data_IF_343238940091
#
_entry.id   IF_343238940091
#
_cell.length_a   1.000
_cell.length_b   1.000
_cell.length_c   1.000
_cell.angle_alpha   90.00
_cell.angle_beta   90.00
_cell.angle_gamma   90.00
#
_symmetry.space_group_name_H-M   'P 1'
#
loop_
_entity.id
_entity.type
_entity.pdbx_description
1 polymer ?
#
# COMPACT_ATOMS: atom_id res chain seq x y z
N UNK A 1 -3.79 -74.39 -66.13
CA UNK A 1 -5.32 -74.37 -66.40
C UNK A 1 -6.02 -72.85 -65.59
N UNK A 2 -6.53 -71.92 -66.26
CA UNK A 2 -7.38 -71.13 -65.50
C UNK A 2 -6.78 -70.07 -64.21
N UNK A 3 -6.26 -68.99 -64.26
CA UNK A 3 -6.85 -67.74 -64.39
C UNK A 3 -7.47 -67.21 -62.54
N UNK A 4 -6.83 -66.22 -62.06
CA UNK A 4 -7.52 -65.10 -61.75
C UNK A 4 -6.58 -64.22 -61.11
N UNK A 5 -6.34 -62.69 -61.44
CA UNK A 5 -6.51 -61.10 -61.03
C UNK A 5 -5.64 -61.26 -59.62
N UNK A 6 -5.18 -59.92 -59.26
CA UNK A 6 -4.85 -59.12 -58.33
C UNK A 6 -5.70 -58.13 -58.35
N UNK A 7 -6.11 -57.32 -56.59
CA UNK A 7 -6.39 -56.34 -56.51
C UNK A 7 -6.17 -56.19 -55.15
N UNK A 8 -5.60 -55.34 -54.68
CA UNK A 8 -5.06 -55.06 -53.13
C UNK A 8 -5.92 -53.32 -52.96
N UNK A 9 -6.23 -53.51 -51.80
CA UNK A 9 -6.86 -52.53 -50.72
C UNK A 9 -6.53 -52.23 -50.29
N UNK A 10 -5.83 -50.84 -50.39
CA UNK A 10 -5.52 -50.40 -49.43
C UNK A 10 -6.03 -49.80 -47.92
N UNK A 11 -6.07 -49.55 -46.84
CA UNK A 11 -6.88 -49.40 -45.65
C UNK A 11 -5.98 -47.99 -45.03
N UNK A 12 -6.55 -46.48 -44.85
CA UNK A 12 -6.31 -45.94 -44.35
C UNK A 12 -7.22 -46.09 -42.89
N UNK A 13 -6.29 -46.21 -41.76
CA UNK A 13 -6.42 -46.25 -40.57
C UNK A 13 -6.74 -44.63 -40.24
N UNK A 14 -7.82 -43.93 -39.47
CA UNK A 14 -8.08 -42.75 -39.30
C UNK A 14 -7.97 -42.53 -37.84
N UNK A 15 -7.03 -41.85 -37.35
CA UNK A 15 -6.42 -41.80 -35.59
C UNK A 15 -6.99 -40.79 -35.17
N UNK A 16 -8.50 -40.29 -34.61
CA UNK A 16 -9.20 -39.51 -34.16
C UNK A 16 -8.41 -39.18 -32.79
N UNK A 17 -7.32 -38.07 -32.65
CA UNK A 17 -6.42 -37.44 -31.74
C UNK A 17 -7.56 -36.33 -31.50
N UNK A 18 -8.34 -36.40 -29.78
CA UNK A 18 -8.69 -35.58 -29.38
C UNK A 18 -7.86 -34.35 -28.67
N UNK A 19 -8.37 -33.39 -29.39
CA UNK A 19 -7.77 -32.41 -28.67
C UNK A 19 -8.41 -32.08 -27.41
N UNK A 20 -7.57 -31.98 -26.47
CA UNK A 20 -8.00 -31.53 -25.18
C UNK A 20 -7.70 -30.06 -25.21
N UNK A 21 -8.26 -29.23 -25.72
CA UNK A 21 -7.96 -27.78 -25.35
C UNK A 21 -8.08 -27.35 -23.95
N UNK A 22 -6.43 -26.85 -23.19
CA UNK A 22 -6.15 -26.97 -22.09
C UNK A 22 -6.63 -25.24 -21.91
N UNK A 23 -7.91 -24.53 -21.63
CA UNK A 23 -8.63 -22.93 -21.91
C UNK A 23 -7.93 -22.47 -20.68
N UNK A 24 -6.69 -21.90 -21.12
CA UNK A 24 -5.86 -21.54 -19.66
C UNK A 24 -6.99 -19.97 -19.33
N UNK A 25 -7.93 -20.14 -18.69
CA UNK A 25 -8.08 -19.22 -17.84
C UNK A 25 -7.39 -18.18 -17.48
N UNK A 26 -7.10 -16.94 -17.92
CA UNK A 26 -6.39 -15.61 -17.26
C UNK A 26 -6.52 -15.06 -16.50
N UNK A 27 -6.32 -14.78 -15.41
CA UNK A 27 -6.69 -14.30 -14.46
C UNK A 27 -7.07 -13.03 -14.72
N UNK A 28 -8.20 -12.44 -14.44
CA UNK A 28 -8.30 -11.13 -14.28
C UNK A 28 -7.64 -10.11 -14.10
N UNK A 29 -8.11 -8.89 -14.91
CA UNK A 29 -6.76 -8.04 -13.93
C UNK A 29 -6.90 -7.56 -12.72
N UNK A 30 -6.00 -7.26 -12.23
CA UNK A 30 -5.77 -7.08 -10.49
C UNK A 30 -6.44 -5.31 -10.70
N UNK A 31 -7.90 -5.53 -9.46
CA UNK A 31 -8.43 -3.57 -9.56
C UNK A 31 -8.42 -2.74 -8.50
N UNK A 32 -8.24 -1.62 -8.01
CA UNK A 32 -8.97 -1.15 -6.84
C UNK A 32 -9.83 -1.13 -6.42
N UNK A 33 -10.15 -0.47 -5.09
CA UNK A 33 -11.78 -0.24 -4.87
C UNK A 33 -12.44 0.66 -6.26
N UNK A 34 -13.84 0.56 -6.16
CA UNK A 34 -14.01 1.48 -6.76
C UNK A 34 -13.59 2.52 -6.74
N UNK A 35 -13.83 3.58 -5.29
CA UNK A 35 -13.45 5.08 -5.65
C UNK A 35 -12.45 5.24 -5.97
N UNK A 36 -11.70 4.64 -6.68
CA UNK A 36 -10.66 4.76 -7.68
C UNK A 36 -10.56 5.27 -8.59
N UNK A 37 -12.21 4.90 -9.13
CA UNK A 37 -12.52 5.03 -10.84
C UNK A 37 -13.56 6.73 -10.64
N UNK A 38 -13.24 7.44 -9.29
CA UNK A 38 -14.19 8.70 -9.52
C UNK A 38 -13.33 9.46 -10.75
N UNK A 39 -14.03 10.29 -11.44
CA UNK A 39 -13.71 11.00 -12.94
C UNK A 39 -12.89 11.96 -11.84
N UNK A 40 -11.96 12.43 -12.83
CA UNK A 40 -11.25 14.01 -12.32
C UNK A 40 -12.53 14.77 -12.26
N UNK A 41 -12.09 15.81 -11.01
CA UNK A 41 -12.95 16.96 -10.65
C UNK A 41 -13.07 18.27 -11.02
N UNK A 42 -13.66 18.94 -11.94
CA UNK A 42 -13.86 19.85 -12.23
C UNK A 42 -13.51 21.30 -11.42
N UNK A 43 -12.80 21.95 -11.07
CA UNK A 43 -12.79 23.50 -10.78
C UNK A 43 -11.82 24.38 -11.70
N UNK A 44 -12.61 25.45 -11.61
CA UNK A 44 -12.22 26.82 -12.74
C UNK A 44 -10.99 27.28 -11.73
N UNK A 45 -10.18 28.00 -12.95
CA UNK A 45 -8.65 28.67 -12.46
C UNK A 45 -7.30 27.99 -13.29
N UNK A 46 -6.12 28.25 -13.07
CA UNK A 46 -5.04 27.80 -13.47
C UNK A 46 -4.34 26.65 -12.75
N UNK A 47 -3.61 25.84 -12.84
CA UNK A 47 -2.77 25.29 -12.78
C UNK A 47 -1.43 25.95 -11.61
N UNK A 48 -1.29 25.84 -10.43
CA UNK A 48 -0.17 26.75 -9.80
C UNK A 48 1.40 26.33 -10.63
N UNK A 49 2.23 27.55 -10.33
CA UNK A 49 3.14 26.58 -10.84
C UNK A 49 4.13 25.70 -10.54
N UNK A 50 4.74 24.81 -11.53
CA UNK A 50 5.62 22.97 -11.28
C UNK A 50 6.59 23.49 -10.28
N UNK A 51 6.54 22.91 -9.14
CA UNK A 51 7.67 23.26 -8.48
C UNK A 51 9.14 22.19 -9.20
N UNK A 52 9.86 22.41 -8.92
CA UNK A 52 11.57 21.81 -9.16
C UNK A 52 11.31 20.58 -8.67
N UNK A 53 11.45 19.52 -9.56
CA UNK A 53 11.38 18.06 -9.18
C UNK A 53 13.05 17.92 -8.12
N UNK A 54 12.35 17.53 -7.15
CA UNK A 54 13.29 17.10 -5.50
C UNK A 54 14.40 16.09 -6.47
N UNK A 55 15.07 16.06 -6.31
CA UNK A 55 17.01 15.42 -6.81
C UNK A 55 16.66 13.40 -6.61
N UNK A 56 16.86 13.12 -8.16
CA UNK A 56 15.98 11.84 -8.03
C UNK A 56 17.51 10.70 -6.53
N UNK A 57 16.77 10.17 -5.63
CA UNK A 57 17.65 9.42 -4.21
C UNK A 57 18.09 8.25 -5.19
N UNK A 58 19.36 8.20 -5.78
CA UNK A 58 20.38 7.28 -6.44
C UNK A 58 21.53 6.75 -5.59
N UNK A 59 21.50 7.35 -4.00
CA UNK A 59 22.71 6.99 -3.33
C UNK A 59 22.40 5.86 -2.22
N UNK A 60 23.25 5.56 -1.56
CA UNK A 60 22.81 4.01 -0.76
C UNK A 60 21.83 4.61 0.32
N UNK A 61 21.15 3.67 0.50
CA UNK A 61 20.10 3.47 1.62
C UNK A 61 20.35 3.39 3.11
N UNK A 62 21.37 4.46 3.22
CA UNK A 62 21.88 3.44 4.91
C UNK A 62 21.63 4.83 6.13
N UNK A 63 20.82 4.77 6.33
CA UNK A 63 20.02 6.31 7.38
C UNK A 63 20.49 5.65 8.68
N UNK A 64 20.62 7.04 8.89
CA UNK A 64 20.43 7.59 10.96
C UNK A 64 19.32 6.62 11.16
N UNK A 65 19.04 5.98 12.41
CA UNK A 65 17.67 5.89 12.76
C UNK A 65 17.18 6.70 14.08
N UNK A 66 16.39 7.50 13.76
CA UNK A 66 15.61 8.27 14.99
C UNK A 66 15.55 7.76 16.38
N UNK A 67 15.53 6.51 16.02
CA UNK A 67 15.74 5.56 17.84
C UNK A 67 17.14 5.21 18.06
N UNK A 68 18.16 5.53 17.65
CA UNK A 68 19.74 5.45 17.80
C UNK A 68 20.17 5.41 19.22
N UNK A 69 20.68 4.76 19.57
CA UNK A 69 21.05 4.83 21.21
C UNK A 69 19.74 4.12 21.98
N UNK A 70 18.70 3.97 21.53
CA UNK A 70 17.56 3.18 22.35
C UNK A 70 17.70 1.85 22.79
N UNK A 71 17.55 0.93 23.64
CA UNK A 71 17.29 -0.35 24.53
C UNK A 71 16.36 -0.81 23.27
N UNK A 72 16.39 -2.00 23.29
CA UNK A 72 15.75 -3.01 22.90
C UNK A 72 14.29 -2.56 22.34
N UNK A 73 13.31 -2.07 23.38
CA UNK A 73 12.01 -1.54 23.12
C UNK A 73 11.83 -0.59 21.65
N UNK A 74 12.84 -0.04 21.38
CA UNK A 74 13.15 1.72 20.37
C UNK A 74 12.29 2.12 20.03
N UNK A 75 11.86 2.80 21.55
CA UNK A 75 10.72 3.86 21.91
C UNK A 75 11.40 5.61 22.62
N UNK A 76 12.90 5.73 22.47
CA UNK A 76 13.24 6.83 22.98
C UNK A 76 14.37 7.24 21.97
N UNK A 77 13.26 8.42 21.73
CA UNK A 77 13.25 9.13 20.55
C UNK A 77 15.05 10.04 20.65
N UNK A 78 15.96 10.00 19.77
CA UNK A 78 17.16 10.25 20.06
C UNK A 78 16.60 11.69 18.97
N UNK A 79 16.50 13.15 19.60
CA UNK A 79 16.23 14.29 18.70
C UNK A 79 17.21 15.05 17.65
N UNK A 80 18.57 14.67 18.40
CA UNK A 80 19.72 14.52 16.94
C UNK A 80 19.56 13.68 15.97
N UNK A 81 19.28 12.19 16.41
CA UNK A 81 19.35 11.79 15.50
C UNK A 81 18.34 11.94 14.58
N UNK A 82 17.15 12.14 14.86
CA UNK A 82 15.94 12.22 14.37
C UNK A 82 16.40 13.42 13.16
N UNK A 83 16.66 14.78 14.13
CA UNK A 83 17.02 15.81 12.66
C UNK A 83 18.53 15.44 11.47
N UNK A 84 19.19 14.18 11.52
CA UNK A 84 20.21 13.79 11.36
C UNK A 84 19.17 13.49 10.00
N UNK A 85 18.46 11.85 10.44
CA UNK A 85 17.60 11.13 9.72
C UNK A 85 16.64 11.74 8.66
N UNK A 86 16.22 12.99 9.18
CA UNK A 86 15.05 14.14 8.43
C UNK A 86 15.64 14.79 7.49
N UNK A 87 17.09 15.26 7.90
CA UNK A 87 18.27 15.93 6.36
C UNK A 87 18.75 14.66 5.25
N UNK A 88 19.24 13.42 6.06
CA UNK A 88 19.31 12.58 4.71
C UNK A 88 18.26 11.65 3.96
N UNK A 89 17.16 12.12 4.47
CA UNK A 89 15.61 11.46 4.05
C UNK A 89 14.80 13.12 3.15
N UNK A 90 15.25 13.94 2.97
CA UNK A 90 15.19 15.52 2.82
C UNK A 90 13.88 15.37 1.04
N UNK A 91 15.06 14.90 0.40
CA UNK A 91 14.63 14.62 -0.87
C UNK A 91 13.65 13.69 -1.65
N UNK A 92 13.85 12.50 -0.52
CA UNK A 92 12.69 11.59 -0.84
C UNK A 92 11.34 11.77 -0.04
N UNK A 93 11.69 12.70 1.24
CA UNK A 93 10.33 13.45 1.83
C UNK A 93 9.40 13.75 1.14
N UNK A 94 10.19 14.79 0.57
CA UNK A 94 9.58 16.23 -0.44
C UNK A 94 8.92 15.55 -1.74
N UNK A 95 9.32 14.42 -2.44
CA UNK A 95 9.12 13.75 -4.04
C UNK A 95 7.86 13.00 -2.81
N UNK A 96 7.57 12.33 -1.67
CA UNK A 96 6.81 11.93 -1.23
C UNK A 96 5.56 12.67 -1.08
N UNK A 97 5.96 13.96 -0.54
CA UNK A 97 4.85 14.60 -0.55
C UNK A 97 4.38 15.91 -1.41
N UNK A 98 5.42 16.22 -2.11
CA UNK A 98 5.43 16.69 -3.20
C UNK A 98 4.46 16.07 -4.45
N UNK A 99 5.17 15.12 -4.74
CA UNK A 99 3.88 14.31 -5.71
C UNK A 99 2.43 13.80 -5.39
N UNK A 100 2.21 13.17 -4.38
CA UNK A 100 1.17 13.39 -4.08
C UNK A 100 -0.07 14.36 -3.89
N UNK A 101 0.76 15.55 -3.19
CA UNK A 101 -0.16 16.72 -3.14
C UNK A 101 -0.54 17.16 -4.69
N UNK A 102 0.34 16.91 -5.54
CA UNK A 102 0.11 17.07 -7.01
C UNK A 102 -1.14 16.57 -7.59
N UNK A 103 -1.08 15.24 -7.65
CA UNK A 103 -1.85 14.37 -7.84
C UNK A 103 -3.34 14.97 -7.13
N UNK A 104 -3.05 15.18 -5.74
CA UNK A 104 -4.83 15.53 -5.24
C UNK A 104 -5.34 16.58 -5.28
N UNK A 105 -4.24 17.85 -5.99
CA UNK A 105 -4.82 18.86 -6.93
C UNK A 105 -5.15 18.82 -8.27
N UNK A 106 -4.67 17.79 -9.12
CA UNK A 106 -5.08 17.51 -10.20
C UNK A 106 -6.33 16.64 -10.13
N UNK A 107 -6.64 15.52 -9.26
CA UNK A 107 -8.12 15.19 -9.12
C UNK A 107 -8.99 15.29 -8.32
N UNK A 108 -8.81 17.01 -7.76
CA UNK A 108 -9.98 17.67 -7.12
C UNK A 108 -9.82 18.86 -8.14
N UNK A 109 -9.66 19.31 -9.57
CA UNK A 109 -10.19 20.44 -10.12
C UNK A 109 -9.06 20.32 -11.51
N UNK A 110 -8.89 18.98 -11.99
CA UNK A 110 -8.73 18.97 -13.89
C UNK A 110 -7.66 19.61 -14.39
N UNK A 111 -7.10 20.60 -13.55
CA UNK A 111 -5.80 21.64 -14.51
C UNK A 111 -4.54 20.42 -14.60
N UNK A 112 -4.43 20.06 -16.13
CA UNK A 112 -3.65 19.88 -16.80
C UNK A 112 -2.31 20.07 -16.43
N UNK A 113 -1.94 21.42 -15.55
CA UNK A 113 -0.63 21.68 -15.74
C UNK A 113 -0.07 20.54 -14.24
N UNK A 114 -0.97 20.35 -13.35
CA UNK A 114 -0.83 19.81 -12.30
C UNK A 114 -0.43 18.41 -12.43
N UNK A 115 -1.18 17.64 -13.59
CA UNK A 115 -0.97 16.38 -13.94
C UNK A 115 0.65 16.53 -14.62
N UNK A 116 0.28 17.30 -15.52
CA UNK A 116 2.12 16.81 -15.95
C UNK A 116 3.38 17.12 -15.06
N UNK A 117 3.39 18.51 -13.95
CA UNK A 117 4.00 18.16 -12.75
C UNK A 117 3.97 16.84 -12.11
N UNK A 118 3.35 16.16 -11.62
CA UNK A 118 3.31 14.99 -11.54
C UNK A 118 3.70 14.04 -11.82
N UNK A 119 3.37 13.70 -13.32
CA UNK A 119 4.02 12.83 -13.92
C UNK A 119 5.80 13.05 -14.04
N UNK A 120 5.64 14.43 -14.44
CA UNK A 120 7.55 14.46 -15.05
C UNK A 120 8.05 14.57 -13.32
N UNK A 121 7.62 14.82 -12.33
CA UNK A 121 8.02 14.21 -11.00
C UNK A 121 8.39 12.54 -10.62
N UNK A 122 7.41 12.00 -11.00
CA UNK A 122 7.57 10.38 -10.96
C UNK A 122 8.45 10.21 -11.97
N UNK A 123 8.35 10.30 -13.24
CA UNK A 123 9.38 9.83 -14.24
C UNK A 123 10.55 10.13 -14.19
N UNK A 124 10.85 11.27 -13.82
CA UNK A 124 12.14 11.71 -13.84
C UNK A 124 13.21 10.43 -12.62
N UNK A 125 12.08 10.40 -11.49
CA UNK A 125 12.74 9.44 -10.21
C UNK A 125 12.92 8.08 -11.02
N UNK A 126 11.95 7.70 -11.84
CA UNK A 126 11.81 6.50 -12.55
C UNK A 126 13.04 6.23 -13.06
N UNK A 127 12.83 7.16 -14.59
CA UNK A 127 14.24 7.34 -15.67
C UNK A 127 15.71 6.66 -14.51
N UNK A 128 15.82 7.73 -13.57
CA UNK A 128 17.05 7.73 -12.37
C UNK A 128 17.49 6.79 -11.78
N UNK A 129 16.07 5.40 -11.79
CA UNK A 129 16.22 4.08 -11.17
C UNK A 129 16.32 4.74 -9.53
N UNK A 130 15.75 5.31 -9.24
CA UNK A 130 15.63 6.16 -7.70
C UNK A 130 15.50 5.29 -6.45
N UNK A 131 16.12 5.02 -5.51
CA UNK A 131 15.72 4.19 -4.27
C UNK A 131 15.75 2.60 -4.76
N UNK A 132 16.65 2.41 -5.70
CA UNK A 132 17.11 1.25 -6.04
C UNK A 132 18.45 0.50 -5.72
N UNK A 133 18.81 1.09 -4.59
CA UNK A 133 20.71 0.65 -3.99
C UNK A 133 20.33 -0.45 -3.12
N UNK A 134 21.11 -1.81 -3.80
CA UNK A 134 21.47 -2.54 -2.90
C UNK A 134 21.99 -2.68 -1.83
N UNK A 135 22.81 -1.31 -1.29
CA UNK A 135 23.43 -0.85 -0.14
C UNK A 135 22.15 -0.30 0.72
N UNK A 136 21.65 -0.93 1.77
CA UNK A 136 21.01 -0.39 2.54
C UNK A 136 21.08 -1.01 3.60
N UNK A 137 20.44 -0.04 5.17
CA UNK A 137 19.93 -0.51 6.59
C UNK A 137 18.44 -0.71 6.64
N UNK A 138 17.78 -1.29 8.13
CA UNK A 138 16.48 -1.04 8.23
C UNK A 138 15.92 -0.10 7.65
N UNK A 139 16.48 1.24 8.43
CA UNK A 139 15.72 2.80 8.28
C UNK A 139 15.65 2.80 6.66
N UNK A 140 16.85 2.32 5.71
CA UNK A 140 16.71 3.14 4.19
C UNK A 140 15.70 2.37 3.90
N UNK A 141 15.47 0.80 3.67
CA UNK A 141 14.78 -0.08 3.00
C UNK A 141 13.63 0.35 3.61
N UNK A 142 13.25 1.08 4.98
CA UNK A 142 11.78 1.51 5.07
C UNK A 142 11.42 2.93 4.49
N UNK A 143 12.64 3.66 4.05
CA UNK A 143 12.47 4.90 3.03
C UNK A 143 11.63 4.18 1.92
N UNK A 144 12.36 3.29 1.12
CA UNK A 144 12.39 2.87 -0.02
C UNK A 144 10.91 2.22 0.00
N UNK A 145 9.69 1.81 0.79
CA UNK A 145 8.79 0.83 0.62
C UNK A 145 7.49 2.05 1.23
N UNK A 146 8.13 2.68 2.03
CA UNK A 146 6.92 4.24 2.39
C UNK A 146 7.15 5.03 1.13
N UNK A 147 7.78 5.26 0.52
CA UNK A 147 8.02 6.06 -1.02
C UNK A 147 7.32 5.70 -1.88
N UNK A 148 7.39 4.59 -1.90
CA UNK A 148 6.64 2.84 -3.37
C UNK A 148 4.95 3.94 -2.73
N UNK A 149 4.78 3.12 -1.86
CA UNK A 149 3.45 3.08 -0.82
C UNK A 149 2.71 4.35 -1.04
N UNK A 150 3.96 5.73 -0.84
CA UNK A 150 3.00 6.76 -1.21
C UNK A 150 2.57 7.33 -2.62
N UNK A 151 3.65 6.75 -3.86
CA UNK A 151 3.52 7.38 -5.00
C UNK A 151 2.84 6.55 -5.61
N UNK A 152 2.97 4.84 -5.67
CA UNK A 152 1.88 3.96 -6.22
C UNK A 152 0.45 4.12 -5.55
N UNK A 153 0.03 4.62 -4.32
CA UNK A 153 -1.26 5.25 -3.92
C UNK A 153 -1.65 6.39 -4.50
N UNK A 154 -1.36 7.53 -4.94
CA UNK A 154 -1.57 8.36 -5.54
C UNK A 154 -1.51 8.35 -7.33
N UNK A 155 -0.61 7.67 -7.06
CA UNK A 155 -0.54 7.19 -8.76
C UNK A 155 -1.80 6.22 -9.42
N UNK A 156 -2.34 5.73 -8.32
CA UNK A 156 -3.36 4.15 -8.67
C UNK A 156 -4.87 5.53 -9.21
N UNK A 157 -4.73 7.08 -8.42
CA UNK A 157 -6.09 7.24 -8.89
C UNK A 157 -5.62 8.05 -10.63
N UNK A 158 -4.41 8.13 -10.76
CA UNK A 158 -4.66 8.32 -12.31
C UNK A 158 -4.88 7.56 -13.45
N UNK A 159 -3.97 6.16 -12.88
CA UNK A 159 -4.32 4.89 -13.68
C UNK A 159 -5.60 4.13 -14.27
N UNK A 160 -6.50 4.47 -12.87
CA UNK A 160 -7.80 3.80 -13.00
C UNK A 160 -9.28 5.02 -12.89
N UNK A 161 -9.07 6.23 -12.80
CA UNK A 161 -9.98 7.13 -13.24
C UNK A 161 -10.82 7.20 -14.30
N UNK A 162 -12.15 7.43 -14.17
CA UNK A 162 -12.92 7.02 -15.60
C UNK A 162 -12.53 7.84 -16.42
N UNK A 163 -12.08 9.64 -16.44
CA UNK A 163 -11.66 10.49 -16.97
C UNK A 163 -10.35 9.78 -17.83
N UNK A 164 -9.60 8.71 -17.10
CA UNK A 164 -8.69 8.39 -18.67
C UNK A 164 -7.59 9.48 -18.54
N UNK A 165 -6.77 10.10 -17.47
CA UNK A 165 -5.86 11.24 -17.45
C UNK A 165 -4.40 10.64 -18.22
N UNK A 166 -4.16 9.32 -17.97
CA UNK A 166 -2.76 9.05 -18.46
C UNK A 166 -2.85 8.70 -19.87
N UNK A 167 -4.03 8.60 -20.69
CA UNK A 167 -3.96 8.29 -22.63
C UNK A 167 -3.12 8.57 -23.16
N UNK A 168 -2.93 10.43 -22.77
CA UNK A 168 -1.83 11.11 -23.44
C UNK A 168 -0.50 11.31 -23.04
N UNK A 169 -0.81 10.14 -22.19
CA UNK A 169 1.05 9.95 -21.25
C UNK A 169 1.14 8.71 -21.18
N UNK A 170 1.24 7.79 -22.22
CA UNK A 170 1.49 6.43 -22.66
C UNK A 170 3.05 6.29 -22.24
N UNK A 171 3.96 6.93 -22.85
CA UNK A 171 5.40 6.60 -22.67
C UNK A 171 5.98 6.96 -21.14
N UNK A 172 5.31 7.80 -20.33
CA UNK A 172 6.27 8.66 -18.53
C UNK A 172 5.36 7.41 -17.63
N UNK A 173 3.66 7.15 -18.48
CA UNK A 173 3.33 6.21 -17.60
C UNK A 173 3.98 4.63 -17.65
N UNK A 174 4.54 4.07 -18.53
CA UNK A 174 5.41 2.88 -18.73
C UNK A 174 6.75 3.26 -17.88
N UNK A 175 7.15 4.05 -17.68
CA UNK A 175 8.61 4.29 -17.41
C UNK A 175 8.16 4.29 -15.74
N UNK A 176 7.11 5.06 -15.05
CA UNK A 176 6.74 5.22 -13.64
C UNK A 176 6.53 3.48 -13.40
N UNK A 177 5.47 2.81 -14.15
CA UNK A 177 4.93 1.66 -13.68
C UNK A 177 6.22 0.39 -13.81
N UNK A 178 6.83 0.64 -14.59
CA UNK A 178 8.51 -0.43 -14.27
C UNK A 178 9.18 0.17 -13.58
N UNK A 179 9.19 1.34 -13.10
CA UNK A 179 9.96 1.65 -11.66
C UNK A 179 8.98 1.43 -10.39
N UNK A 180 8.28 1.64 -10.37
CA UNK A 180 7.28 0.77 -9.30
C UNK A 180 7.34 -0.69 -9.15
N UNK A 181 7.35 -1.39 -10.52
CA UNK A 181 7.47 -3.18 -10.21
C UNK A 181 9.01 -3.45 -10.11
N UNK A 182 10.13 -2.75 -10.37
CA UNK A 182 11.02 -3.11 -10.17
C UNK A 182 11.21 -2.79 -8.43
N UNK A 183 11.03 -1.73 -7.62
CA UNK A 183 10.98 -1.44 -6.35
C UNK A 183 9.84 -2.76 -5.52
N UNK A 184 8.37 -2.39 -6.18
CA UNK A 184 7.92 -3.57 -5.66
C UNK A 184 8.10 -5.30 -5.67
N UNK A 185 9.55 -5.75 -6.65
CA UNK A 185 10.35 -6.64 -6.60
C UNK A 185 11.31 -6.75 -5.09
N UNK A 186 11.89 -5.22 -5.34
CA UNK A 186 12.74 -5.47 -4.27
C UNK A 186 12.43 -5.01 -3.07
N UNK A 187 11.04 -4.47 -2.31
CA UNK A 187 10.66 -4.71 -1.15
C UNK A 187 10.13 -5.79 -1.06
N UNK A 188 9.67 -6.86 -1.45
CA UNK A 188 9.48 -8.13 -1.41
C UNK A 188 10.80 -8.65 -0.97
N UNK A 189 12.11 -8.77 -1.44
CA UNK A 189 13.13 -9.26 -1.49
C UNK A 189 13.43 -8.46 0.05
N UNK A 190 13.32 -7.06 0.29
CA UNK A 190 13.60 -6.26 1.54
C UNK A 190 13.04 -7.10 2.83
N UNK A 191 11.81 -7.78 2.95
CA UNK A 191 10.89 -8.03 3.96
C UNK A 191 10.97 -9.79 4.13
N UNK A 192 11.01 -10.44 2.59
CA UNK A 192 10.84 -11.68 3.13
C UNK A 192 11.49 -12.40 3.80
N UNK A 193 11.66 -14.07 4.38
CA UNK A 193 12.27 -14.44 4.96
C UNK A 193 12.51 -14.22 6.29
N UNK A 194 11.48 -13.53 7.11
CA UNK A 194 11.83 -12.89 8.31
C UNK A 194 11.09 -13.94 9.70
N UNK A 195 11.80 -14.14 10.51
CA UNK A 195 10.97 -14.58 12.01
C UNK A 195 10.24 -13.78 11.79
N UNK A 196 8.82 -14.36 12.47
CA UNK A 196 7.64 -13.68 13.33
C UNK A 196 8.40 -12.72 14.24
N UNK A 197 9.13 -12.71 15.06
CA UNK A 197 9.65 -11.99 16.19
C UNK A 197 10.65 -10.46 15.37
N UNK A 198 10.51 -10.90 13.87
CA UNK A 198 10.92 -9.25 13.27
C UNK A 198 10.23 -8.81 12.11
N UNK A 199 8.77 -9.31 12.47
CA UNK A 199 7.62 -9.01 11.55
C UNK A 199 6.60 -8.29 12.39
N UNK A 200 6.73 -6.93 11.74
CA UNK A 200 5.90 -5.78 12.34
C UNK A 200 5.31 -4.78 12.23
N UNK A 201 5.02 -3.50 12.37
CA UNK A 201 4.39 -2.69 11.77
C UNK A 201 4.59 -2.41 9.86
N UNK A 202 6.63 -2.15 10.27
CA UNK A 202 6.87 -1.90 9.05
C UNK A 202 6.79 -2.90 8.02
N UNK A 203 6.63 -4.07 8.11
CA UNK A 203 6.38 -5.21 7.26
C UNK A 203 4.90 -5.23 6.92
N UNK A 204 4.26 -4.73 7.49
CA UNK A 204 2.66 -4.35 7.45
C UNK A 204 2.29 -3.12 6.09
N UNK A 205 3.47 -2.60 6.53
CA UNK A 205 3.97 -0.55 5.54
C UNK A 205 4.60 -1.22 4.26
N UNK A 206 5.26 -2.36 4.19
CA UNK A 206 5.75 -2.71 2.90
C UNK A 206 4.67 -3.73 2.26
N UNK A 207 3.68 -4.62 2.99
CA UNK A 207 3.04 -5.41 1.96
C UNK A 207 1.43 -3.77 1.52
N UNK A 208 1.87 -3.15 1.99
CA UNK A 208 0.33 -2.28 1.86
C UNK A 208 1.06 -1.31 0.38
N UNK A 209 2.42 -0.87 0.75
CA UNK A 209 3.16 -0.80 -1.05
C UNK A 209 3.31 -2.00 -1.84
N UNK A 210 3.52 -2.82 -1.52
CA UNK A 210 3.55 -3.72 -2.40
C UNK A 210 2.21 -4.08 -3.11
N UNK A 211 0.69 -3.86 -2.20
CA UNK A 211 -0.28 -4.46 -2.72
C UNK A 211 -0.62 -3.19 -3.80
N UNK A 212 -0.08 -1.93 -3.20
CA UNK A 212 -0.86 -0.93 -3.96
C UNK A 212 -0.13 -0.80 -5.50
N UNK A 213 1.32 -1.11 -5.36
CA UNK A 213 2.07 -1.37 -6.73
C UNK A 213 1.71 -2.73 -7.33
N UNK A 214 1.38 -3.85 -6.73
CA UNK A 214 0.99 -5.26 -8.10
C UNK A 214 -0.86 -4.68 -8.17
N UNK A 215 -1.62 -3.71 -8.22
CA UNK A 215 -2.79 -3.18 -8.60
C UNK A 215 -2.70 -2.15 -9.90
N UNK A 216 -1.32 -1.31 -9.56
CA UNK A 216 -0.73 -0.33 -10.88
C UNK A 216 -0.18 -1.23 -11.36
N UNK A 217 0.58 -2.30 -11.46
CA UNK A 217 1.00 -2.83 -12.96
C UNK A 217 0.44 -4.45 -12.97
N UNK A 218 -0.47 -4.78 -12.71
CA UNK A 218 -0.77 -6.13 -12.25
C UNK A 218 -0.14 -7.21 -12.45
N UNK A 219 0.52 -7.17 -11.27
CA UNK A 219 1.33 -8.23 -10.76
C UNK A 219 1.10 -8.95 -9.74
N UNK A 220 0.12 -9.67 -10.20
CA UNK A 220 -0.26 -11.07 -9.16
C UNK A 220 0.75 -12.04 -8.05
N UNK A 221 2.06 -11.86 -8.73
CA UNK A 221 3.22 -12.18 -7.36
C UNK A 221 3.33 -11.09 -6.63
N UNK A 222 3.20 -9.90 -6.77
CA UNK A 222 3.33 -8.76 -5.51
C UNK A 222 2.16 -8.81 -4.61
N UNK A 223 0.88 -9.27 -5.75
CA UNK A 223 -0.72 -9.06 -4.94
C UNK A 223 -0.54 -10.33 -3.81
N UNK A 224 -0.51 -11.63 -4.22
CA UNK A 224 -0.14 -12.70 -3.14
C UNK A 224 0.81 -12.70 -1.99
N UNK A 225 1.89 -12.01 -2.39
CA UNK A 225 3.00 -11.45 -1.53
C UNK A 225 2.07 -11.05 0.14
N UNK A 226 1.79 -9.91 -1.17
CA UNK A 226 0.90 -8.81 0.14
C UNK A 226 -0.39 -9.38 1.06
N UNK A 227 -0.97 -9.89 0.87
CA UNK A 227 -1.99 -11.14 0.92
C UNK A 227 -1.36 -12.05 2.28
N UNK A 228 0.09 -12.89 1.55
CA UNK A 228 0.48 -13.18 2.89
C UNK A 228 1.18 -12.47 3.80
N UNK A 229 1.34 -11.76 3.78
CA UNK A 229 1.99 -10.67 5.28
C UNK A 229 1.16 -10.02 5.69
N UNK A 230 -0.30 -9.80 5.10
CA UNK A 230 -1.65 -9.89 5.50
C UNK A 230 -2.49 -11.07 6.57
N UNK A 231 -2.43 -12.22 5.77
CA UNK A 231 -2.26 -13.26 6.99
C UNK A 231 -1.48 -13.48 8.15
N UNK A 232 -0.07 -13.41 7.89
CA UNK A 232 0.91 -13.36 8.94
C UNK A 232 0.25 -12.23 10.08
N UNK A 233 0.36 -11.14 9.88
CA UNK A 233 0.06 -10.26 10.72
C UNK A 233 -1.32 -10.31 11.58
N UNK A 234 -2.44 -11.02 10.78
CA UNK A 234 -3.79 -11.66 11.55
C UNK A 234 -3.54 -12.17 12.24
N UNK A 235 -2.61 -13.29 11.77
CA UNK A 235 -2.13 -14.39 13.09
C UNK A 235 -1.08 -14.18 14.07
N UNK A 236 -0.60 -13.16 14.32
CA UNK A 236 0.20 -11.89 15.13
C UNK A 236 -1.16 -11.66 16.03
N UNK A 237 -2.00 -11.07 15.80
CA UNK A 237 -3.16 -10.60 16.80
C UNK A 237 -4.02 -11.60 17.95
N UNK A 238 -2.83 -11.25 19.04
CA UNK A 238 -3.67 -12.26 20.58
C UNK A 238 -5.17 -12.17 20.13
N UNK A 239 -5.53 -13.27 21.29
CA UNK A 239 -7.10 -13.28 21.69
C UNK A 239 -7.75 -11.98 22.32
N UNK A 240 -7.38 -10.89 22.61
CA UNK A 240 -7.35 -9.79 23.22
C UNK A 240 -7.52 -8.98 22.06
N UNK A 241 -6.76 -9.09 21.33
CA UNK A 241 -6.62 -7.84 19.55
C UNK A 241 -5.23 -7.43 20.10
N UNK A 242 -4.24 -7.25 21.17
CA UNK A 242 -3.01 -6.78 20.70
C UNK A 242 -1.97 -7.12 19.96
N UNK A 243 -0.91 -6.79 19.48
CA UNK A 243 0.40 -7.23 18.59
C UNK A 243 1.43 -7.25 19.64
N UNK A 244 2.04 -8.45 19.97
CA UNK A 244 3.28 -8.39 20.65
C UNK A 244 4.38 -8.09 20.22
N UNK A 245 4.33 -7.66 18.83
CA UNK A 245 5.49 -6.76 18.63
C UNK A 245 5.76 -5.63 18.78
N UNK A 246 4.55 -5.38 18.68
CA UNK A 246 4.03 -3.55 19.10
C UNK A 246 4.04 -3.18 20.35
N UNK A 247 3.48 -4.17 21.20
CA UNK A 247 3.70 -4.19 22.57
C UNK A 247 4.87 -4.03 23.32
N UNK A 248 5.82 -4.44 22.45
CA UNK A 248 7.58 -4.39 22.94
C UNK A 248 7.70 -2.79 22.93
N UNK A 249 6.76 -1.93 22.64
CA UNK A 249 7.86 -0.76 22.16
C UNK A 249 6.92 0.27 22.89
N UNK A 250 6.50 -0.19 24.71
CA UNK A 250 6.55 0.36 25.93
C UNK A 250 5.49 1.81 25.84
N UNK A 251 5.62 2.31 26.21
CA UNK A 251 4.69 3.76 26.21
C UNK A 251 4.16 4.31 24.87
N UNK A 252 4.46 3.41 23.48
CA UNK A 252 4.48 3.71 22.53
C UNK A 252 3.50 2.63 22.05
N UNK A 253 2.95 1.66 22.66
CA UNK A 253 3.11 0.41 22.36
C UNK A 253 1.50 0.72 21.53
N UNK A 254 -0.04 1.64 22.27
CA UNK A 254 -1.45 1.77 22.03
C UNK A 254 -1.08 2.78 20.40
N UNK A 255 0.49 3.68 20.46
CA UNK A 255 0.59 3.98 18.67
C UNK A 255 0.80 3.26 17.88
N UNK A 256 1.51 2.36 18.25
CA UNK A 256 2.13 1.58 16.87
C UNK A 256 1.19 0.54 16.93
N UNK A 257 0.30 0.18 17.59
CA UNK A 257 -0.90 -0.58 17.41
C UNK A 257 -2.00 0.26 15.93
N UNK A 258 -2.17 1.34 16.52
CA UNK A 258 -3.21 2.11 15.50
C UNK A 258 -1.79 2.46 14.64
N UNK A 259 -1.05 2.57 14.32
CA UNK A 259 -0.14 2.87 13.08
C UNK A 259 0.14 1.52 12.77
N UNK A 260 -0.44 0.14 12.71
CA UNK A 260 -0.01 -0.88 12.20
C UNK A 260 -1.81 -1.20 11.22
N UNK A 261 -3.17 -0.40 11.87
CA UNK A 261 -3.75 -0.64 11.13
C UNK A 261 -4.41 -0.07 9.74
N UNK A 262 -3.92 1.03 9.05
CA UNK A 262 -3.94 1.47 7.93
C UNK A 262 -3.89 1.10 7.16
N UNK A 263 -2.21 0.20 6.99
CA UNK A 263 -1.45 -0.63 6.03
C UNK A 263 -2.51 -2.44 5.83
N UNK A 264 -2.59 -2.38 7.11
CA UNK A 264 -3.57 -3.83 6.84
C UNK A 264 -5.11 -3.40 6.78
N UNK A 265 -5.29 -2.32 6.51
CA UNK A 265 -7.31 -2.53 6.21
C UNK A 265 -7.19 -1.81 5.17
N UNK A 266 -5.94 -1.60 4.50
CA UNK A 266 -5.75 -0.94 2.36
C UNK A 266 -5.79 -2.11 2.17
N UNK A 267 -4.91 -3.28 2.90
CA UNK A 267 -4.55 -4.89 1.84
C UNK A 267 -6.23 -5.06 2.07
N UNK A 268 -6.69 -5.41 3.08
CA UNK A 268 -7.73 -6.45 3.30
C UNK A 268 -9.14 -5.49 2.28
N UNK A 269 -9.16 -4.17 1.87
CA UNK A 269 -10.11 -3.49 1.18
C UNK A 269 -9.62 -4.41 -0.45
N UNK A 270 -8.33 -3.90 -0.57
CA UNK A 270 -7.97 -4.23 -1.96
C UNK A 270 -7.72 -5.87 -2.24
N UNK A 271 -7.85 -7.07 -1.27
CA UNK A 271 -7.80 -8.08 -1.46
C UNK A 271 -9.52 -8.00 -1.79
N UNK A 272 -10.44 -7.48 -1.06
CA UNK A 272 -11.15 -8.20 -1.28
C UNK A 272 -11.93 -8.35 -2.49
N UNK A 273 -12.05 -6.88 -3.05
CA UNK A 273 -12.48 -6.31 -4.64
C UNK A 273 -11.60 -7.77 -5.72
N UNK A 274 -10.58 -7.62 -5.45
CA UNK A 274 -9.80 -8.26 -6.22
C UNK A 274 -10.11 -10.46 -6.01
N UNK A 275 -11.42 -10.44 -5.05
CA UNK A 275 -11.68 -12.25 -5.05
C UNK A 275 -10.82 -12.43 -3.49
N UNK A 276 -10.61 -12.01 -3.05
CA UNK A 276 -9.69 -12.53 -1.15
C UNK A 276 -10.30 -12.23 -0.47
N UNK A 277 -11.27 -12.60 0.18
CA UNK A 277 -11.48 -11.90 1.71
C UNK A 277 -11.25 -12.16 2.65
N UNK A 278 -10.21 -10.89 3.15
CA UNK A 278 -9.40 -11.28 4.44
C UNK A 278 -10.06 -10.50 5.83
N UNK A 279 -11.29 -10.55 6.06
CA UNK A 279 -11.72 -10.23 7.15
C UNK A 279 -12.21 -11.02 8.46
N UNK A 280 -12.18 -12.51 7.68
CA UNK A 280 -12.49 -13.34 8.96
C UNK A 280 -10.91 -14.14 9.18
N UNK A 281 -10.00 -13.97 9.11
CA UNK A 281 -8.35 -13.90 9.12
C UNK A 281 -8.34 -13.92 10.78
N UNK A 282 -7.96 -15.53 11.12
CA UNK A 282 -7.51 -15.44 12.57
C UNK A 282 -8.76 -15.09 13.83
N UNK A 283 -9.95 -15.82 13.32
CA UNK A 283 -11.34 -15.15 13.76
C UNK A 283 -11.80 -13.09 14.39
N UNK A 284 -11.11 -13.13 12.90
CA UNK A 284 -11.79 -11.17 12.74
C UNK A 284 -10.77 -10.45 13.29
N UNK A 285 -9.24 -10.92 12.86
CA UNK A 285 -8.52 -10.27 13.92
C UNK A 285 -8.18 -8.36 13.36
N UNK A 286 -8.57 -8.11 12.44
CA UNK A 286 -8.50 -6.85 11.61
C UNK A 286 -9.30 -6.06 12.43
N UNK A 287 -10.50 -6.78 13.01
CA UNK A 287 -11.84 -5.94 13.60
C UNK A 287 -11.46 -6.32 15.30
N UNK A 288 -10.59 -7.12 16.06
CA UNK A 288 -10.45 -7.33 16.99
C UNK A 288 -9.10 -6.44 17.68
N UNK A 289 -8.32 -6.56 16.41
CA UNK A 289 -7.67 -4.69 16.76
C UNK A 289 -7.77 -3.78 16.29
N UNK A 290 -9.04 -3.63 15.99
CA UNK A 290 -9.89 -1.97 15.70
C UNK A 290 -10.41 -1.62 16.86
N UNK A 291 -10.98 -2.86 17.52
CA UNK A 291 -12.04 -2.84 18.98
C UNK A 291 -10.54 -2.63 19.47
N UNK A 292 -9.58 -2.85 19.67
CA UNK A 292 -8.82 -2.67 21.13
C UNK A 292 -8.07 -1.84 20.65
N UNK A 293 -7.81 -1.00 19.90
CA UNK A 293 -7.01 0.02 19.48
C UNK A 293 -8.06 1.68 19.94
N UNK A 294 -9.79 1.46 19.77
CA UNK A 294 -10.22 1.75 19.90
C UNK A 294 -10.37 2.36 21.73
N UNK A 295 -10.75 0.94 21.78
CA UNK A 295 -10.78 0.79 23.45
C UNK A 295 -9.82 1.91 24.10
N UNK A 296 -8.35 1.66 23.91
CA UNK A 296 -7.24 2.53 24.30
C UNK A 296 -7.17 3.95 24.09
N UNK A 297 -7.60 4.20 22.90
CA UNK A 297 -7.98 5.70 22.84
C UNK A 297 -8.85 6.27 24.22
N UNK A 298 -9.51 5.24 24.03
CA UNK A 298 -11.10 6.04 25.08
C UNK A 298 -10.37 5.93 26.48
N UNK A 299 -9.65 4.92 26.47
CA UNK A 299 -9.26 4.56 27.94
C UNK A 299 -7.88 4.08 28.04
N UNK A 300 -6.92 4.15 28.07
CA UNK A 300 -5.10 4.05 28.03
C UNK A 300 -4.89 3.00 28.68
N UNK A 301 -5.96 2.32 29.91
CA UNK A 301 -5.47 1.64 31.41
C UNK A 301 -5.07 0.41 31.02
N UNK A 302 -5.76 -0.33 29.91
CA UNK A 302 -5.48 -1.80 29.06
C UNK A 302 -4.40 -1.92 28.59
N UNK A 303 -3.72 -0.79 28.10
CA UNK A 303 -2.53 -0.31 27.03
C UNK A 303 -1.13 -0.36 28.48
N UNK A 304 -1.50 0.38 29.40
CA UNK A 304 -0.38 0.45 30.44
C UNK A 304 -0.44 -0.63 31.28
N UNK A 305 -1.48 -1.40 31.64
CA UNK A 305 -1.57 -3.51 32.68
C UNK A 305 -0.97 -4.07 31.45
N UNK A 306 -0.96 -3.42 30.15
CA UNK A 306 -0.05 -4.83 29.26
C UNK A 306 1.25 -4.39 29.37
N UNK A 307 1.72 -3.27 29.31
CA UNK A 307 3.02 -2.71 29.18
C UNK A 307 3.78 -2.67 30.34
N UNK A 308 3.19 -2.28 31.17
CA UNK A 308 3.85 -1.71 32.67
C UNK A 308 4.04 -0.50 32.27
N UNK A 309 3.50 0.57 31.80
CA UNK A 309 4.22 1.84 31.25
C UNK A 309 2.47 2.65 30.89
N UNK A 310 2.89 4.06 31.10
CA UNK A 310 1.75 5.17 31.04
C UNK A 310 2.02 4.86 29.09
N UNK A 311 1.54 5.28 28.57
CA UNK A 311 1.25 6.20 26.97
C UNK A 311 1.25 7.12 26.42
N UNK A 312 2.44 7.10 25.30
CA UNK A 312 2.11 8.32 25.01
C UNK A 312 0.91 8.94 23.89
N UNK A 313 0.38 9.73 23.94
CA UNK A 313 -0.72 9.54 23.78
C UNK A 313 -0.96 10.96 22.22
N UNK A 314 0.39 11.26 22.19
CA UNK A 314 0.49 12.31 20.86
C UNK A 314 0.09 12.12 19.94
N UNK A 315 0.39 10.65 19.81
CA UNK A 315 0.05 10.51 18.23
C UNK A 315 -1.63 10.42 18.28
N UNK A 316 -2.21 9.69 19.10
CA UNK A 316 -3.47 9.70 19.33
C UNK A 316 -4.74 10.64 19.34
N UNK A 317 -4.18 11.82 19.33
CA UNK A 317 -4.30 12.97 19.03
C UNK A 317 -4.63 13.60 17.35
N UNK A 318 -4.29 12.82 16.80
CA UNK A 318 -4.09 13.12 15.06
C UNK A 318 -4.78 12.11 14.11
N UNK A 319 -6.06 13.44 13.84
CA UNK A 319 -7.27 12.62 13.31
C UNK A 319 -6.41 12.19 11.84
N UNK A 320 -5.89 12.59 10.99
CA UNK A 320 -5.08 11.62 10.01
C UNK A 320 -4.42 10.30 10.57
N UNK A 321 -4.15 10.09 11.77
CA UNK A 321 -3.59 9.00 12.01
C UNK A 321 -4.76 7.68 12.05
N UNK A 322 -6.05 8.15 11.89
CA UNK A 322 -7.24 7.22 12.14
C UNK A 322 -7.55 7.17 10.44
N UNK A 323 -7.04 7.43 9.67
CA UNK A 323 -7.30 7.29 7.93
C UNK A 323 -7.95 5.48 7.93
N UNK A 324 -7.38 4.75 8.26
CA UNK A 324 -7.92 3.86 8.03
C UNK A 324 -9.33 3.03 8.59
N UNK A 325 -9.95 4.24 9.42
CA UNK A 325 -11.66 3.99 9.48
C UNK A 325 -12.26 4.24 8.05
N UNK A 326 -11.38 4.67 7.23
CA UNK A 326 -12.25 4.76 5.47
C UNK A 326 -11.87 3.12 4.57
N UNK A 327 -11.14 2.48 4.85
CA UNK A 327 -11.14 1.03 4.55
C UNK A 327 -11.85 -0.12 5.41
N UNK A 328 -11.37 0.32 6.87
CA UNK A 328 -12.32 -0.57 7.77
C UNK A 328 -13.75 -0.72 7.33
N UNK A 329 -14.62 0.57 7.54
CA UNK A 329 -15.76 0.77 7.17
C UNK A 329 -16.36 0.26 6.16
N UNK A 330 -15.68 0.31 4.70
CA UNK A 330 -15.86 -0.32 3.54
C UNK A 330 -15.93 -2.33 3.72
N UNK A 331 -15.42 -2.51 4.49
CA UNK A 331 -14.93 -4.16 4.82
C UNK A 331 -15.96 -4.66 5.64
N UNK A 332 -16.25 -3.62 7.03
CA UNK A 332 -16.92 -3.94 7.87
C UNK A 332 -18.34 -2.75 7.82
N UNK A 333 -19.43 -3.67 8.36
CA UNK A 333 -20.61 -2.47 9.19
C UNK A 333 -19.95 -1.79 10.80
N UNK A 334 -19.62 -1.23 9.80
CA UNK A 334 -19.57 -0.43 11.50
C UNK A 334 -20.17 -0.09 12.49
N UNK A 335 -20.03 -0.20 13.77
CA UNK A 335 -20.89 0.25 14.58
C UNK A 335 -21.02 1.92 14.85
N UNK A 336 -21.78 2.46 15.40
CA UNK A 336 -21.98 3.93 16.22
C UNK A 336 -20.87 4.56 16.06
N UNK A 337 -20.22 3.69 17.48
CA UNK A 337 -19.19 4.77 17.83
C UNK A 337 -18.01 4.63 16.77
N UNK A 338 -17.80 3.36 15.73
CA UNK A 338 -16.90 3.39 14.85
C UNK A 338 -17.06 5.19 14.17
N UNK A 339 -18.64 4.71 13.21
CA UNK A 339 -19.00 5.73 12.38
C UNK A 339 -18.71 7.22 12.84
N UNK A 340 -19.04 7.32 13.67
CA UNK A 340 -19.19 8.81 15.06
C UNK A 340 -17.33 8.81 14.96
N UNK A 341 -16.68 8.09 15.06
CA UNK A 341 -15.28 8.43 15.25
C UNK A 341 -14.50 8.58 13.91
N UNK A 342 -14.83 8.21 12.63
CA UNK A 342 -15.13 8.66 11.32
C UNK A 342 -15.18 9.63 10.65
N UNK A 343 -16.49 10.15 11.39
CA UNK A 343 -16.98 11.07 11.03
C UNK A 343 -16.55 12.66 11.72
N UNK A 344 -16.32 12.39 12.33
CA UNK A 344 -15.54 13.54 13.57
C UNK A 344 -14.04 13.96 13.20
N UNK A 345 -13.58 12.75 12.59
CA UNK A 345 -12.03 13.25 11.95
C UNK A 345 -11.56 13.19 10.41
N UNK A 346 -12.90 13.29 9.45
CA UNK A 346 -13.59 13.21 8.04
C UNK A 346 -13.00 14.77 7.81
N UNK A 347 -11.95 14.81 6.62
CA UNK A 347 -11.50 14.31 5.54
C UNK A 347 -10.22 13.67 5.99
N UNK A 348 -9.91 12.45 5.60
CA UNK A 348 -8.67 12.09 5.81
C UNK A 348 -7.97 11.94 4.68
N UNK A 349 -7.00 12.72 4.98
CA UNK A 349 -5.30 12.59 4.24
C UNK A 349 -4.09 12.04 4.79
N UNK A 350 -3.61 11.02 3.91
CA UNK A 350 -2.45 10.64 4.32
C UNK A 350 -1.62 10.24 2.87
N UNK A 351 -0.78 10.90 3.06
CA UNK A 351 0.44 10.46 1.57
C UNK A 351 1.12 9.51 1.29
N UNK A 352 1.11 8.81 2.68
CA UNK A 352 1.55 7.06 2.61
C UNK A 352 0.75 6.60 2.20
N UNK A 353 -0.38 7.13 2.37
CA UNK A 353 -1.60 5.92 1.55
C UNK A 353 -2.08 6.25 0.41
N UNK A 354 -1.29 7.76 -0.10
CA UNK A 354 -1.54 8.51 -1.83
C UNK A 354 -2.23 9.45 -1.36
N UNK A 355 -2.62 9.90 -0.40
CA UNK A 355 -3.38 11.26 -0.16
C UNK A 355 -4.71 11.13 0.12
N UNK A 356 -5.63 11.68 -0.46
CA UNK A 356 -7.46 11.70 -0.44
C UNK A 356 -8.07 10.44 0.22
N UNK A 357 -8.05 10.10 1.48
CA UNK A 357 -8.32 8.31 1.98
C UNK A 357 -9.43 8.13 1.78
N UNK A 358 -10.43 9.34 2.13
CA UNK A 358 -11.84 9.96 2.60
C UNK A 358 -12.52 9.50 0.91
N UNK A 359 -11.83 10.12 0.13
CA UNK A 359 -12.56 10.25 -1.54
C UNK A 359 -12.44 9.32 -2.24
N UNK A 360 -11.21 8.13 -1.78
CA UNK A 360 -11.39 6.88 -2.73
C UNK A 360 -12.27 5.79 -1.91
N UNK A 361 -12.78 5.94 -0.74
CA UNK A 361 -13.83 5.23 -0.16
C UNK A 361 -15.16 5.41 0.05
N UNK A 362 -15.14 6.82 -0.07
CA UNK A 362 -16.70 7.43 -0.15
C UNK A 362 -17.23 6.95 -1.06
N UNK A 363 -18.98 6.68 -1.01
CA UNK A 363 -19.46 6.15 -1.83
C UNK A 363 -20.13 7.33 -3.12
N UNK A 364 -20.18 8.44 -2.92
CA UNK A 364 -19.93 9.55 -3.56
C UNK A 364 -19.64 9.40 -4.90
N UNK A 365 -18.74 8.80 -5.14
CA UNK A 365 -17.89 8.97 -6.43
C UNK A 365 -18.43 7.84 -7.24
N UNK A 366 -19.20 7.17 -7.34
CA UNK A 366 -20.18 5.68 -7.87
C UNK A 366 -21.45 6.18 -8.73
N UNK A 367 -21.97 7.19 -9.46
CA UNK A 367 -22.56 7.01 -10.32
C UNK A 367 -22.97 6.07 -11.52
#
# INVERSE_FOLDING_TARGET
MKTSHLIRIALPGALAAALLASQVSQAADLVPPPGYYAAVGERKGNAGSCPAVPPPYTGSLVFTSKYEGSDSARATLNVKAEKTFRSQIKDITDMERGATKLVTQYMRSGRDGDLACALNWMSTWARAGALQSDDFNHTGKSMRKWALGSLSGAYMRLKFSSSRPLAAHAEQSREIEDWFARLGTQVVRDWSGLPLKKINNHSYWAAWSVMSTAVVTNRRDLFDWAVSEFKVAANQVDEQGFLPNELKRRQRALAYHNYALPPLAMIAAFAQVNGVDLRQENHGALQRLAERVMKGVDDEETFEEKTGEDQDMTDLKVDNKYAWLEPYCALYRCEPKMLEAKKDREPFNSFRLGGEVTRVFSREGGS
#
